data_IF_327308604947
#
_entry.id   IF_327308604947
#
_cell.length_a   1.000
_cell.length_b   1.000
_cell.length_c   1.000
_cell.angle_alpha   90.00
_cell.angle_beta   90.00
_cell.angle_gamma   90.00
#
_symmetry.space_group_name_H-M   'P 1'
#
loop_
_entity.id
_entity.type
_entity.pdbx_description
1 polymer ?
#
# COMPACT_ATOMS: atom_id res chain seq x y z
N UNK A 1 -11.46 -17.95 5.19
CA UNK A 1 -10.22 -17.07 4.83
C UNK A 1 -8.97 -17.66 5.24
N UNK A 2 -7.81 -17.46 4.37
CA UNK A 2 -7.20 -17.95 3.69
C UNK A 2 -5.70 -17.24 4.57
N UNK A 3 -4.68 -17.16 4.06
CA UNK A 3 -3.29 -16.37 4.83
C UNK A 3 -3.63 -15.00 3.68
N UNK A 4 -4.04 -15.20 2.46
CA UNK A 4 -3.58 -13.60 1.59
C UNK A 4 -5.20 -13.31 2.02
N UNK A 5 -6.48 -13.70 2.12
CA UNK A 5 -7.59 -12.83 3.03
C UNK A 5 -7.06 -12.07 4.04
N UNK A 6 -6.23 -12.92 5.30
CA UNK A 6 -6.11 -12.21 6.10
C UNK A 6 -5.01 -11.01 5.71
N UNK A 7 -3.35 -11.33 5.21
CA UNK A 7 -2.97 -10.43 5.08
C UNK A 7 -2.90 -8.90 3.97
N UNK A 8 -4.48 -9.28 3.02
CA UNK A 8 -4.62 -7.87 2.50
C UNK A 8 -6.11 -7.38 2.93
N UNK A 9 -6.99 -8.08 4.16
CA UNK A 9 -7.87 -7.54 4.92
C UNK A 9 -6.66 -7.03 6.16
N UNK A 10 -5.93 -7.38 6.74
CA UNK A 10 -5.27 -6.54 7.63
C UNK A 10 -4.58 -5.26 7.84
N UNK A 11 -4.05 -5.47 5.68
CA UNK A 11 -3.25 -4.08 5.47
C UNK A 11 -4.49 -2.94 5.00
N UNK A 12 -5.70 -3.39 4.79
CA UNK A 12 -6.62 -2.22 4.13
C UNK A 12 -7.33 -1.96 5.65
N UNK A 13 -7.49 -2.74 6.48
CA UNK A 13 -8.12 -2.00 7.77
C UNK A 13 -7.04 -1.38 8.59
N UNK A 14 -5.35 -1.99 8.06
CA UNK A 14 -4.84 -0.64 8.91
C UNK A 14 -4.71 1.17 8.37
N UNK A 15 -4.69 0.76 6.83
CA UNK A 15 -4.49 1.68 5.35
C UNK A 15 -6.01 2.65 6.17
N UNK A 16 -7.06 2.07 6.32
CA UNK A 16 -8.16 2.87 6.48
C UNK A 16 -8.19 4.06 7.83
N UNK A 17 -7.35 2.93 9.23
CA UNK A 17 -7.41 3.74 10.42
C UNK A 17 -6.05 4.81 10.13
N UNK A 18 -5.20 4.36 9.22
CA UNK A 18 -4.10 5.72 8.96
C UNK A 18 -4.77 6.88 8.24
N UNK A 19 -5.68 6.54 7.26
CA UNK A 19 -6.55 7.79 6.40
C UNK A 19 -7.32 8.46 7.17
N UNK A 20 -7.91 7.52 8.42
CA UNK A 20 -8.82 8.28 9.04
C UNK A 20 -8.07 9.42 10.37
N UNK A 21 -6.83 9.36 10.45
CA UNK A 21 -5.66 9.44 11.10
C UNK A 21 -5.35 11.10 10.10
N UNK A 22 -5.44 10.89 9.14
CA UNK A 22 -4.68 11.85 8.20
C UNK A 22 -5.79 12.69 7.79
N UNK A 23 -6.98 12.61 8.02
CA UNK A 23 -7.74 14.05 7.74
C UNK A 23 -7.82 14.95 8.69
N UNK A 24 -7.21 14.58 10.08
CA UNK A 24 -7.09 16.22 11.04
C UNK A 24 -5.71 16.36 10.67
N UNK A 25 -4.94 16.50 9.25
CA UNK A 25 -3.69 16.85 8.84
C UNK A 25 -3.73 17.75 7.87
N UNK A 26 -3.21 18.84 8.31
CA UNK A 26 -2.40 20.02 7.27
C UNK A 26 -1.94 19.35 5.88
N UNK A 27 -1.95 20.35 4.46
CA UNK A 27 -1.64 19.76 3.49
C UNK A 27 0.08 20.03 3.69
N UNK A 28 0.19 20.86 4.88
CA UNK A 28 2.04 20.99 4.84
C UNK A 28 2.45 19.91 5.89
N UNK A 29 1.46 19.35 6.58
CA UNK A 29 1.44 17.81 7.60
C UNK A 29 1.62 16.91 6.35
N UNK A 30 0.96 17.27 5.33
CA UNK A 30 0.99 15.54 4.60
C UNK A 30 2.23 15.87 3.32
N UNK A 31 2.39 17.03 3.00
CA UNK A 31 3.94 17.09 2.46
C UNK A 31 5.17 17.77 3.31
N UNK A 32 5.39 17.13 4.57
CA UNK A 32 6.52 16.93 4.77
C UNK A 32 7.23 16.01 4.98
N UNK A 33 8.49 15.80 4.33
CA UNK A 33 9.33 15.33 4.35
C UNK A 33 8.97 13.78 5.57
N UNK A 34 9.48 12.34 5.13
CA UNK A 34 9.56 11.58 6.37
C UNK A 34 10.98 11.40 6.45
N UNK A 35 11.51 11.48 7.66
CA UNK A 35 12.79 11.54 8.18
C UNK A 35 13.30 10.30 9.05
N UNK A 36 14.51 10.00 8.42
CA UNK A 36 15.02 8.54 9.25
C UNK A 36 14.68 7.36 8.42
N UNK A 37 14.20 7.31 7.02
CA UNK A 37 14.42 6.03 6.21
C UNK A 37 15.36 6.00 6.06
N UNK A 38 15.72 4.99 5.93
CA UNK A 38 17.00 4.44 4.93
C UNK A 38 16.13 3.62 4.23
N UNK A 39 16.54 4.32 2.78
CA UNK A 39 15.74 3.68 1.28
C UNK A 39 16.74 2.96 0.89
N UNK A 40 16.84 1.50 1.50
CA UNK A 40 17.50 0.79 0.49
C UNK A 40 17.37 0.34 -0.98
N UNK A 41 16.55 0.92 -1.50
CA UNK A 41 16.23 0.38 -3.20
C UNK A 41 16.23 1.70 -3.73
N UNK A 42 17.05 1.63 -4.88
CA UNK A 42 17.45 2.74 -5.43
C UNK A 42 15.67 3.52 -5.93
N UNK A 43 15.00 2.33 -6.55
CA UNK A 43 13.63 3.08 -7.31
C UNK A 43 12.78 3.39 -6.07
N UNK A 44 12.59 3.90 -4.60
CA UNK A 44 12.48 4.65 -3.64
C UNK A 44 12.99 6.12 -3.67
N UNK A 45 12.29 6.97 -3.93
CA UNK A 45 12.71 8.19 -3.76
C UNK A 45 13.41 8.21 -2.21
N UNK A 46 14.30 9.40 -1.73
CA UNK A 46 15.27 9.99 -1.05
C UNK A 46 14.45 10.70 -0.46
N UNK A 47 12.75 11.34 -0.89
CA UNK A 47 12.42 12.48 -0.19
C UNK A 47 10.85 12.38 -0.34
N UNK A 48 10.60 10.56 0.09
CA UNK A 48 9.16 10.28 0.23
C UNK A 48 8.19 11.25 1.70
N UNK A 49 7.06 11.77 1.13
CA UNK A 49 6.46 12.35 2.28
C UNK A 49 4.91 11.53 2.45
N UNK A 50 4.18 11.98 3.63
CA UNK A 50 3.15 10.95 3.79
C UNK A 50 1.77 11.24 2.66
N UNK A 51 2.25 12.09 1.64
CA UNK A 51 0.82 12.37 0.99
C UNK A 51 1.47 10.98 0.04
N UNK A 52 3.03 11.45 -0.74
CA UNK A 52 3.30 10.20 -1.89
C UNK A 52 3.12 8.62 -0.83
N UNK A 53 3.43 8.64 0.39
CA UNK A 53 3.72 7.09 0.73
C UNK A 53 2.24 6.63 0.55
N UNK A 54 0.75 7.40 0.64
CA UNK A 54 -0.68 7.35 0.85
C UNK A 54 -0.88 6.70 -0.17
N UNK A 55 -0.22 7.64 -1.51
CA UNK A 55 -0.33 7.49 -2.81
C UNK A 55 0.30 5.87 -3.64
N UNK A 56 1.28 6.00 -3.05
CA UNK A 56 1.51 4.40 -3.84
C UNK A 56 1.09 3.38 -3.01
N UNK A 57 0.52 3.53 -1.72
CA UNK A 57 -0.17 2.69 -1.26
C UNK A 57 -1.69 2.22 -1.40
N UNK A 58 -2.25 3.00 -1.25
CA UNK A 58 -3.81 3.17 -1.95
C UNK A 58 -4.24 2.84 -3.43
N UNK A 59 -3.24 2.73 -4.59
CA UNK A 59 -2.57 3.53 -5.66
C UNK A 59 -3.49 4.35 -6.57
N UNK A 60 -3.60 5.35 -5.66
CA UNK A 60 -3.30 6.52 -6.56
C UNK A 60 -2.10 7.01 -7.52
N UNK A 61 -1.25 6.11 -7.51
CA UNK A 61 -0.16 6.35 -8.31
C UNK A 61 -0.53 7.57 -9.68
N UNK A 62 -1.17 7.57 -10.17
CA UNK A 62 -2.15 7.80 -11.39
C UNK A 62 -2.85 9.29 -11.21
N UNK A 63 -3.00 9.71 -10.27
CA UNK A 63 -3.66 10.57 -9.96
C UNK A 63 -3.24 12.09 -10.32
N UNK A 64 -3.28 13.13 -10.59
CA UNK A 64 -2.40 14.08 -10.69
C UNK A 64 -2.42 14.55 -9.70
N UNK A 65 -1.33 15.95 -9.27
CA UNK A 65 -0.68 15.66 -7.64
C UNK A 65 -1.29 16.69 -7.21
N UNK A 66 -2.05 17.44 -7.69
CA UNK A 66 -3.42 18.33 -7.55
C UNK A 66 -4.71 17.94 -6.78
N UNK A 67 -4.75 16.64 -7.16
CA UNK A 67 -6.15 15.89 -6.40
C UNK A 67 -5.96 14.76 -5.50
N UNK A 68 -4.11 14.67 -5.10
CA UNK A 68 -4.05 13.59 -4.23
C UNK A 68 -4.50 14.63 -3.05
N UNK A 69 -6.07 14.14 -2.32
CA UNK A 69 -6.48 14.62 -1.15
C UNK A 69 -6.80 12.88 -0.45
N UNK A 70 -6.81 12.87 0.90
CA UNK A 70 -7.09 11.64 1.86
C UNK A 70 -8.18 11.38 1.31
N UNK A 71 -9.56 11.44 0.56
CA UNK A 71 -10.96 11.34 0.00
C UNK A 71 -10.30 10.44 -0.93
N UNK A 72 -9.63 10.59 -2.15
CA UNK A 72 -8.89 10.17 -3.29
C UNK A 72 -8.52 9.39 -2.67
N UNK A 73 -7.36 9.61 -1.78
CA UNK A 73 -7.01 7.96 -1.69
C UNK A 73 -7.82 6.84 -0.76
N UNK A 74 -9.04 7.48 0.04
CA UNK A 74 -9.84 6.82 0.29
C UNK A 74 -10.45 5.61 -0.69
N UNK A 75 -10.72 6.40 -1.90
CA UNK A 75 -11.61 5.57 -3.00
C UNK A 75 -10.45 4.96 -3.71
N UNK A 76 -9.80 5.21 -3.77
CA UNK A 76 -8.43 4.44 -4.54
C UNK A 76 -8.32 3.09 -3.58
N UNK A 77 -8.06 3.50 -2.09
CA UNK A 77 -7.63 2.40 -1.00
C UNK A 77 -9.08 1.03 -1.42
N UNK A 78 -10.14 1.43 -1.46
CA UNK A 78 -11.58 0.87 -1.55
C UNK A 78 -11.20 0.06 -2.99
N UNK A 79 -10.84 0.56 -3.92
CA UNK A 79 -11.07 0.12 -5.64
C UNK A 79 -9.92 -0.79 -5.37
N UNK A 80 -8.89 -0.71 -5.43
CA UNK A 80 -7.38 -1.58 -5.62
C UNK A 80 -7.46 -3.06 -4.10
N UNK A 81 -7.69 -2.45 -2.91
CA UNK A 81 -8.44 -3.88 -2.51
C UNK A 81 -9.33 -4.67 -2.63
N UNK A 82 -10.92 -4.14 -3.58
CA UNK A 82 -11.71 -5.09 -4.02
C UNK A 82 -10.67 -6.16 -5.23
N UNK A 83 -10.13 -5.25 -6.70
CA UNK A 83 -9.49 -5.21 -7.66
C UNK A 83 -8.54 -6.53 -7.23
N UNK A 84 -8.14 -6.52 -6.15
CA UNK A 84 -7.16 -7.38 -5.50
C UNK A 84 -7.65 -8.67 -4.71
N UNK A 85 -9.19 -8.38 -4.08
CA UNK A 85 -9.62 -9.67 -3.76
C UNK A 85 -10.21 -10.51 -5.12
N UNK A 86 -10.36 -10.29 -5.71
CA UNK A 86 -11.27 -10.39 -7.00
C UNK A 86 -9.85 -11.12 -8.14
N UNK A 87 -8.99 -10.62 -7.97
CA UNK A 87 -7.96 -11.28 -8.76
C UNK A 87 -6.98 -12.13 -7.52
N UNK A 88 -7.21 -12.30 -6.48
CA UNK A 88 -6.76 -13.42 -5.49
C UNK A 88 -7.44 -14.62 -6.15
N UNK A 89 -8.41 -14.50 -5.58
CA UNK A 89 -9.64 -15.24 -6.09
C UNK A 89 -9.94 -16.13 -7.18
N UNK A 90 -9.39 -15.41 -8.57
CA UNK A 90 -9.45 -15.79 -9.85
C UNK A 90 -8.16 -16.59 -9.65
N UNK A 91 -7.13 -16.18 -9.31
CA UNK A 91 -5.71 -17.21 -9.49
C UNK A 91 -6.26 -18.54 -8.41
N UNK A 92 -6.44 -18.59 -7.76
CA UNK A 92 -6.73 -19.41 -6.79
C UNK A 92 -7.77 -20.20 -7.37
N UNK A 93 -8.83 -19.64 -7.70
CA UNK A 93 -10.21 -20.76 -8.61
C UNK A 93 -9.76 -21.59 -10.04
N UNK A 94 -8.27 -20.81 -10.68
CA UNK A 94 -7.78 -21.06 -12.09
C UNK A 94 -6.39 -21.92 -11.65
N UNK A 95 -5.82 -21.74 -10.51
CA UNK A 95 -4.69 -22.72 -10.65
C UNK A 95 -3.62 -22.06 -11.07
N UNK A 96 -3.37 -20.52 -11.11
CA UNK A 96 -3.02 -19.65 -12.06
C UNK A 96 -1.64 -19.09 -11.18
N UNK A 97 -1.16 -19.54 -10.10
CA UNK A 97 -0.37 -19.31 -9.43
C UNK A 97 1.20 -19.34 -10.04
N UNK A 98 1.17 -20.14 -10.13
CA UNK A 98 3.04 -20.14 -11.14
C UNK A 98 2.87 -20.19 -12.76
N UNK A 99 1.80 -19.41 -13.68
CA UNK A 99 1.79 -19.14 -14.56
C UNK A 99 2.42 -17.88 -14.45
N UNK A 100 3.10 -17.39 -15.50
CA UNK A 100 3.73 -16.27 -15.74
C UNK A 100 3.29 -15.11 -16.97
N UNK A 101 3.34 -13.74 -17.22
CA UNK A 101 3.39 -12.64 -17.93
C UNK A 101 4.39 -12.05 -18.29
N UNK A 102 4.43 -11.25 -18.82
CA UNK A 102 5.76 -10.07 -19.54
C UNK A 102 5.38 -8.79 -19.15
N UNK A 103 6.15 -8.39 -17.75
CA UNK A 103 6.01 -6.69 -17.76
C UNK A 103 6.71 -6.23 -18.75
N UNK A 104 6.09 -5.49 -19.97
CA UNK A 104 6.54 -5.04 -20.63
C UNK A 104 7.15 -2.79 -20.21
N UNK A 105 6.68 -2.84 -19.20
CA UNK A 105 6.90 -1.15 -18.44
C UNK A 105 8.11 -1.22 -17.92
N UNK A 106 8.76 -2.65 -17.67
CA UNK A 106 10.00 -2.86 -17.11
C UNK A 106 11.07 -2.78 -18.08
N UNK A 107 12.13 -1.90 -17.89
CA UNK A 107 13.45 -1.84 -18.61
C UNK A 107 14.55 -2.51 -18.44
N UNK A 108 15.01 -3.60 -18.68
CA UNK A 108 14.61 -4.18 -19.69
C UNK A 108 13.51 -5.50 -18.99
N UNK A 109 12.44 -5.31 -20.32
CA UNK A 109 10.78 -5.97 -20.09
C UNK A 109 11.27 -7.47 -19.25
N UNK A 110 10.72 -7.72 -18.26
CA UNK A 110 10.39 -8.57 -17.44
C UNK A 110 9.24 -9.59 -17.02
N UNK A 111 9.84 -10.93 -17.04
CA UNK A 111 8.85 -12.15 -16.87
C UNK A 111 8.51 -12.16 -14.94
N UNK A 112 7.52 -12.40 -14.65
CA UNK A 112 7.05 -12.37 -13.38
C UNK A 112 6.08 -13.72 -13.33
N UNK A 113 6.09 -14.56 -12.39
CA UNK A 113 4.69 -15.24 -12.29
C UNK A 113 3.54 -14.79 -11.15
N UNK A 114 2.24 -14.83 -11.29
CA UNK A 114 1.39 -14.42 -10.86
C UNK A 114 1.51 -14.64 -9.29
N UNK A 115 1.98 -15.32 -8.59
CA UNK A 115 2.29 -15.89 -7.52
C UNK A 115 3.63 -14.78 -7.03
N UNK A 116 4.34 -14.66 -7.49
CA UNK A 116 5.33 -13.62 -7.26
C UNK A 116 5.28 -12.47 -7.60
N UNK A 117 4.12 -12.00 -8.44
CA UNK A 117 3.48 -10.77 -8.03
C UNK A 117 2.86 -10.13 -7.05
N UNK A 118 2.01 -11.12 -6.79
CA UNK A 118 1.13 -10.95 -5.81
C UNK A 118 2.05 -10.78 -4.51
N UNK A 119 3.30 -11.61 -4.27
CA UNK A 119 4.14 -11.87 -3.13
C UNK A 119 4.67 -10.20 -2.63
N UNK A 120 5.22 -9.86 -4.38
CA UNK A 120 5.88 -8.64 -4.38
C UNK A 120 4.82 -7.48 -3.53
N UNK A 121 3.72 -7.65 -4.25
CA UNK A 121 2.61 -6.30 -4.05
C UNK A 121 2.39 -6.74 -2.76
N UNK A 122 2.05 -7.18 -1.65
CA UNK A 122 1.96 -7.75 -0.49
C UNK A 122 3.68 -7.25 0.33
N UNK A 123 4.57 -7.58 0.15
CA UNK A 123 6.03 -7.05 0.29
C UNK A 123 5.86 -5.25 0.96
N UNK A 124 5.41 -5.11 -0.29
CA UNK A 124 5.50 -2.99 -0.33
C UNK A 124 4.40 -2.59 0.09
N UNK A 125 3.68 -3.38 0.17
CA UNK A 125 2.14 -2.78 0.61
C UNK A 125 2.22 -2.60 2.44
N UNK A 126 2.69 -3.97 3.00
CA UNK A 126 3.37 -3.83 4.44
C UNK A 126 4.30 -2.51 4.70
N UNK A 127 5.46 -2.96 4.25
CA UNK A 127 6.70 -1.68 4.21
C UNK A 127 6.19 -0.43 4.19
N UNK A 128 5.51 -0.14 3.01
CA UNK A 128 4.99 1.46 3.22
C UNK A 128 3.67 1.75 4.72
N UNK A 129 3.00 0.72 4.71
CA UNK A 129 2.04 1.07 5.46
C UNK A 129 2.77 1.38 6.77
N UNK A 130 3.81 0.60 7.22
CA UNK A 130 4.89 1.17 8.02
C UNK A 130 4.98 2.46 8.11
N UNK A 131 5.71 2.88 6.56
CA UNK A 131 6.07 3.89 6.70
C UNK A 131 5.23 5.14 7.24
N UNK A 132 4.31 4.70 6.68
CA UNK A 132 3.04 5.58 6.91
C UNK A 132 3.13 6.09 8.77
N UNK A 133 3.30 4.87 8.98
CA UNK A 133 2.82 4.55 10.70
C UNK A 133 3.79 5.41 11.55
N UNK A 134 5.14 5.55 10.57
CA UNK A 134 6.62 6.56 11.06
C UNK A 134 6.20 7.65 11.36
N UNK A 135 5.40 7.90 9.66
CA UNK A 135 5.42 9.28 9.11
C UNK A 135 4.58 9.42 10.23
N UNK A 136 3.13 9.53 10.38
CA UNK A 136 2.43 9.88 11.42
C UNK A 136 3.02 9.98 13.10
N UNK A 137 3.12 9.08 13.28
CA UNK A 137 4.28 9.57 14.65
C UNK A 137 5.21 10.35 14.76
N UNK A 138 6.18 10.60 14.01
CA UNK A 138 6.86 12.10 13.81
C UNK A 138 5.92 13.53 13.44
N UNK A 139 4.36 13.32 13.06
CA UNK A 139 3.63 14.05 13.19
C UNK A 139 2.91 14.69 14.75
N UNK A 140 3.43 13.67 15.77
CA UNK A 140 3.12 13.59 17.10
C UNK A 140 1.64 12.71 16.77
N UNK A 141 0.76 12.05 15.76
CA UNK A 141 0.08 11.30 15.87
C UNK A 141 0.17 9.40 16.48
N UNK A 142 -0.52 9.02 17.72
CA UNK A 142 -0.83 7.91 18.32
C UNK A 142 -1.76 7.50 18.07
N UNK A 143 -1.54 6.12 18.97
CA UNK A 143 -2.80 5.14 18.73
C UNK A 143 -3.32 4.74 17.91
N UNK A 144 -1.96 4.06 16.76
CA UNK A 144 -2.58 3.33 15.70
C UNK A 144 -2.27 1.92 16.25
N UNK A 145 -3.55 1.41 15.61
CA UNK A 145 -3.54 -0.09 15.82
C UNK A 145 -2.39 -0.65 14.33
N UNK A 146 -1.65 -1.78 14.84
CA UNK A 146 -0.49 -2.60 13.99
C UNK A 146 -1.09 -3.72 13.08
N UNK A 147 -2.52 -3.95 12.90
CA UNK A 147 -3.14 -4.62 12.50
C UNK A 147 -2.17 -5.48 11.74
N UNK A 148 -1.71 -6.58 12.79
CA UNK A 148 -0.76 -7.58 12.21
C UNK A 148 -1.99 -8.75 12.26
N UNK A 149 -1.30 -9.29 10.59
CA UNK A 149 -2.55 -10.84 9.98
C UNK A 149 -2.44 -12.04 11.41
N UNK A 150 -1.50 -11.89 12.47
CA UNK A 150 -1.71 -13.02 13.66
C UNK A 150 -2.92 -12.49 14.41
N UNK A 151 -3.51 -11.12 14.68
CA UNK A 151 -4.81 -11.01 15.38
C UNK A 151 -5.95 -10.59 14.38
N UNK A 152 -5.70 -10.47 13.22
CA UNK A 152 -6.67 -10.22 12.24
C UNK A 152 -7.90 -11.62 11.65
N UNK A 153 -9.19 -11.34 11.87
CA UNK A 153 -10.42 -12.05 12.23
C UNK A 153 -11.37 -12.26 11.15
N UNK A 154 -11.20 -11.28 10.18
CA UNK A 154 -12.35 -11.16 9.02
C UNK A 154 -13.56 -9.86 9.62
#
# INVERSE_FOLDING_TARGET
MNVLDRMIGAHYEGMKQILDRCEGLTEVQLDRPVSGYYDPLAWMSQHQTLRSLLRHTTGASDAPVNEQTVQLFRASLDKSYQELRETIATYEREKMWDMTFVDADCDPPMVFSYGGWIGHVLVFHNYRRIACMMALAQLGVSGLKYFDPIDFQG
#
